data_IF_672596866173
#
_entry.id   IF_672596866173
#
_cell.length_a   1.000
_cell.length_b   1.000
_cell.length_c   1.000
_cell.angle_alpha   90.00
_cell.angle_beta   90.00
_cell.angle_gamma   90.00
#
_symmetry.space_group_name_H-M   'P 1'
#
loop_
_entity.id
_entity.type
_entity.pdbx_description
1 polymer ?
#
# COMPACT_ATOMS: atom_id res chain seq x y z
N UNK A 1 0.06 -9.56 -16.37
CA UNK A 1 -0.28 -8.42 -16.13
C UNK A 1 -0.11 -7.95 -14.30
N UNK A 2 0.76 -6.96 -14.58
CA UNK A 2 1.46 -6.16 -13.91
C UNK A 2 0.68 -4.74 -13.57
N UNK A 3 -0.48 -4.89 -12.73
CA UNK A 3 -1.46 -3.65 -12.62
C UNK A 3 -0.97 -2.81 -11.00
N UNK A 4 0.69 -2.84 -11.31
CA UNK A 4 1.06 -1.54 -9.95
C UNK A 4 1.25 -0.26 -10.36
N UNK A 5 -0.56 -0.14 -10.17
CA UNK A 5 -1.05 1.79 -10.79
C UNK A 5 -0.27 2.66 -9.80
N UNK A 6 0.23 3.61 -9.85
CA UNK A 6 0.92 4.38 -9.64
C UNK A 6 -0.07 5.08 -8.06
N UNK A 7 -1.82 4.76 -8.45
CA UNK A 7 -2.49 4.82 -7.32
C UNK A 7 -2.56 4.30 -6.38
N UNK A 8 -1.97 3.27 -5.98
CA UNK A 8 -1.98 2.24 -5.37
C UNK A 8 -0.53 2.29 -4.57
N UNK A 9 0.29 2.67 -5.36
CA UNK A 9 2.08 3.53 -4.48
C UNK A 9 1.95 4.68 -3.59
N UNK A 10 0.64 5.61 -4.28
CA UNK A 10 0.51 6.79 -3.17
C UNK A 10 -0.39 6.68 -2.02
N UNK A 11 -1.01 5.43 -1.89
CA UNK A 11 -1.96 5.35 -0.97
C UNK A 11 -0.93 4.29 -0.04
N UNK A 12 -0.45 3.58 -0.32
CA UNK A 12 0.79 3.12 0.85
C UNK A 12 1.40 3.75 1.03
N UNK A 13 2.37 4.64 0.36
CA UNK A 13 3.26 5.81 0.82
C UNK A 13 1.85 6.71 1.98
N UNK A 14 1.09 6.86 1.40
CA UNK A 14 0.39 8.11 2.56
C UNK A 14 0.44 7.39 3.79
N UNK A 15 -0.38 5.80 3.90
CA UNK A 15 -0.15 4.26 5.18
C UNK A 15 1.25 4.90 5.74
N UNK A 16 2.38 4.70 5.10
CA UNK A 16 3.61 4.39 5.77
C UNK A 16 3.81 5.40 6.31
N UNK A 17 3.84 6.70 6.09
CA UNK A 17 4.14 8.07 6.72
C UNK A 17 2.84 8.68 7.71
N UNK A 18 1.85 7.72 7.68
CA UNK A 18 0.94 7.71 8.98
C UNK A 18 1.25 7.30 9.80
N UNK A 19 1.47 5.72 9.46
CA UNK A 19 1.82 5.03 10.76
C UNK A 19 3.05 5.47 11.13
N UNK A 20 4.32 5.94 10.56
CA UNK A 20 5.50 6.25 11.17
C UNK A 20 5.53 7.08 12.16
N UNK A 21 4.55 8.39 11.69
CA UNK A 21 3.77 9.86 12.49
C UNK A 21 3.49 9.14 13.65
N UNK A 22 2.43 7.67 13.73
CA UNK A 22 1.72 7.31 14.45
C UNK A 22 2.65 6.55 15.93
N UNK A 23 3.40 5.70 15.31
CA UNK A 23 4.85 5.45 16.34
C UNK A 23 5.72 6.05 16.98
N UNK A 24 6.24 6.90 16.34
CA UNK A 24 6.98 8.09 16.74
C UNK A 24 5.73 9.34 18.09
N UNK A 25 4.24 9.67 17.72
CA UNK A 25 3.85 9.73 18.47
C UNK A 25 3.29 9.06 20.08
N UNK A 26 3.36 7.35 20.05
CA UNK A 26 2.77 6.70 21.07
C UNK A 26 4.42 6.52 21.76
N UNK A 27 5.66 7.07 21.13
CA UNK A 27 6.85 6.18 21.69
C UNK A 27 7.15 5.39 21.54
N UNK A 28 6.66 4.29 20.70
CA UNK A 28 6.86 2.84 20.55
C UNK A 28 8.72 2.92 19.29
N UNK A 29 9.56 2.33 20.27
CA UNK A 29 10.96 1.79 19.34
C UNK A 29 10.54 1.23 18.15
N UNK A 30 10.75 1.79 17.20
CA UNK A 30 10.89 1.56 15.68
C UNK A 30 11.61 -0.08 15.11
N UNK A 31 12.41 -0.14 16.04
CA UNK A 31 13.76 -1.46 16.12
C UNK A 31 13.09 -2.68 16.88
N UNK A 32 12.51 -2.66 17.86
CA UNK A 32 11.76 -3.37 18.49
C UNK A 32 10.62 -3.78 17.89
N UNK A 33 9.94 -3.17 17.17
CA UNK A 33 8.43 -3.25 16.77
C UNK A 33 8.02 -3.82 15.20
N UNK A 34 9.27 -3.38 14.62
CA UNK A 34 9.33 -3.90 13.25
C UNK A 34 10.10 -5.27 13.20
N UNK A 35 8.86 -5.74 12.50
CA UNK A 35 10.17 -7.46 12.09
C UNK A 35 10.87 -7.36 10.53
N UNK A 36 10.17 -6.34 10.14
CA UNK A 36 11.88 -5.87 8.67
C UNK A 36 11.73 -4.46 8.61
N UNK A 37 12.35 -4.22 8.87
CA UNK A 37 13.27 -2.84 8.66
C UNK A 37 14.07 -2.13 7.41
N UNK A 38 13.20 -0.68 6.72
CA UNK A 38 14.05 -0.11 5.68
C UNK A 38 14.97 0.66 5.93
N UNK A 39 16.42 0.51 5.54
CA UNK A 39 17.19 1.71 6.38
C UNK A 39 17.62 3.18 5.83
N UNK A 40 16.68 3.54 5.04
CA UNK A 40 15.68 5.06 4.07
C UNK A 40 14.75 5.07 4.66
N UNK A 41 13.42 4.60 5.49
CA UNK A 41 12.71 5.43 6.12
C UNK A 41 13.11 6.56 7.24
N UNK A 42 12.21 7.26 7.27
CA UNK A 42 11.10 7.74 6.86
C UNK A 42 11.44 8.39 5.29
N UNK A 43 12.34 9.12 4.75
CA UNK A 43 12.59 9.73 3.84
C UNK A 43 12.63 8.98 2.52
N UNK A 44 12.40 7.74 2.26
CA UNK A 44 11.96 7.18 1.48
C UNK A 44 10.39 7.03 0.79
N UNK A 45 9.87 6.96 2.01
CA UNK A 45 8.31 7.00 1.86
C UNK A 45 7.72 8.54 1.49
N UNK A 46 8.44 9.21 2.34
CA UNK A 46 7.53 10.91 1.38
C UNK A 46 8.83 11.04 -0.11
N UNK A 47 9.72 10.25 -0.73
CA UNK A 47 9.81 10.18 -2.20
C UNK A 47 9.11 9.60 -2.59
N UNK A 48 8.94 8.06 -2.61
CA UNK A 48 8.00 7.85 -2.71
C UNK A 48 6.61 8.47 -3.20
N UNK A 49 6.34 8.74 -2.06
CA UNK A 49 4.60 9.49 -2.37
C UNK A 49 4.77 10.52 -3.56
N UNK A 50 6.06 10.98 -3.40
CA UNK A 50 5.79 12.33 -4.52
C UNK A 50 5.89 12.04 -5.90
N UNK A 51 6.71 10.95 -6.26
CA UNK A 51 6.72 9.93 -7.41
C UNK A 51 5.90 9.53 -7.93
N UNK A 52 4.73 8.67 -6.86
CA UNK A 52 3.94 8.04 -7.63
C UNK A 52 2.77 9.11 -7.67
N UNK A 53 2.50 10.01 -6.83
CA UNK A 53 1.74 11.41 -7.29
C UNK A 53 1.93 12.17 -8.66
N UNK A 54 3.36 12.38 -8.74
CA UNK A 54 3.98 12.92 -9.94
C UNK A 54 3.09 12.01 -11.35
N UNK A 55 3.38 11.05 -10.92
CA UNK A 55 3.07 9.96 -12.06
C UNK A 55 1.69 9.18 -12.51
N UNK A 56 0.89 9.48 -11.39
CA UNK A 56 -0.58 9.32 -10.81
C UNK A 56 -0.88 10.65 -12.25
N UNK A 57 -0.94 11.96 -12.38
CA UNK A 57 -1.05 12.80 -13.28
C UNK A 57 -0.38 13.04 -14.83
N UNK A 58 0.65 12.38 -14.75
CA UNK A 58 1.44 12.21 -16.13
C UNK A 58 0.94 10.87 -16.97
N UNK A 59 0.61 10.49 -16.45
CA UNK A 59 -0.18 8.80 -17.20
C UNK A 59 -0.98 9.08 -18.50
N UNK A 60 -1.68 10.41 -17.71
CA UNK A 60 -2.87 10.92 -18.97
C UNK A 60 -2.22 11.46 -20.02
N UNK A 61 -0.99 11.66 -19.83
CA UNK A 61 -0.62 13.47 -20.30
C UNK A 61 -0.75 12.84 -21.63
N UNK A 62 -0.92 12.42 -22.73
CA UNK A 62 -0.62 11.74 -24.10
C UNK A 62 -2.06 12.13 -24.30
N UNK A 63 -3.05 12.07 -24.21
CA UNK A 63 -4.25 12.63 -24.54
C UNK A 63 -4.00 14.36 -24.65
N UNK A 64 -3.16 15.00 -24.24
CA UNK A 64 -2.84 16.12 -24.40
C UNK A 64 -1.89 16.56 -25.53
N UNK A 65 -1.47 15.31 -25.84
CA UNK A 65 -0.35 15.67 -27.48
C UNK A 65 -1.07 15.74 -28.61
N UNK A 66 -1.43 16.68 -30.01
CA UNK A 66 -1.60 16.94 -30.79
C UNK A 66 -2.06 15.78 -31.67
N UNK A 67 -3.23 15.87 -32.32
CA UNK A 67 -3.81 14.39 -32.91
C UNK A 67 -4.26 12.84 -31.83
N UNK A 68 -3.88 13.12 -31.09
CA UNK A 68 -4.37 11.74 -29.92
C UNK A 68 -5.58 12.29 -29.00
N UNK A 69 -6.56 13.36 -29.30
CA UNK A 69 -7.08 13.86 -28.71
C UNK A 69 -8.41 12.76 -28.54
N UNK A 70 -8.80 11.68 -27.78
CA UNK A 70 -9.79 10.87 -26.95
C UNK A 70 -10.79 10.99 -26.34
N UNK A 71 -11.72 12.11 -25.94
CA UNK A 71 -12.45 12.22 -24.49
C UNK A 71 -12.82 10.67 -23.75
N UNK A 72 -12.43 9.45 -24.58
CA UNK A 72 -12.93 8.46 -23.85
C UNK A 72 -12.08 8.17 -23.02
N UNK A 73 -10.72 8.27 -23.79
CA UNK A 73 -9.44 8.04 -22.78
C UNK A 73 -9.29 8.88 -21.69
N UNK A 74 -9.45 10.05 -22.02
CA UNK A 74 -9.49 11.37 -20.93
C UNK A 74 -10.41 11.04 -19.72
N UNK A 75 -11.86 11.12 -20.34
CA UNK A 75 -12.31 10.74 -18.85
C UNK A 75 -12.06 8.98 -18.21
N UNK A 76 -11.60 8.15 -18.89
CA UNK A 76 -11.34 7.16 -17.99
C UNK A 76 -9.70 7.15 -17.14
N UNK A 77 -8.75 8.04 -18.02
CA UNK A 77 -7.67 8.14 -16.83
C UNK A 77 -7.94 9.29 -16.19
N UNK A 78 -8.56 10.14 -16.37
CA UNK A 78 -8.89 11.32 -15.19
C UNK A 78 -10.26 11.20 -14.48
N UNK A 79 -10.93 10.46 -15.14
CA UNK A 79 -12.44 10.06 -14.67
C UNK A 79 -12.46 9.84 -13.34
N UNK A 80 -11.56 8.29 -13.43
CA UNK A 80 -11.63 7.57 -12.20
C UNK A 80 -10.85 8.28 -11.46
N UNK A 81 -9.97 8.89 -11.60
CA UNK A 81 -8.92 9.61 -10.30
C UNK A 81 -9.92 10.31 -9.71
N UNK A 82 -10.87 11.10 -10.50
CA UNK A 82 -11.40 12.30 -10.12
C UNK A 82 -12.96 11.60 -8.87
N UNK A 83 -13.30 10.23 -9.39
CA UNK A 83 -14.96 9.10 -8.80
C UNK A 83 -13.93 8.31 -7.33
N UNK A 84 -13.17 8.27 -7.70
CA UNK A 84 -12.31 7.40 -6.60
C UNK A 84 -11.93 8.46 -5.40
N UNK A 85 -11.45 9.41 -5.77
CA UNK A 85 -10.90 11.15 -4.99
C UNK A 85 -12.58 11.45 -4.37
N UNK A 86 -13.52 11.46 -5.33
CA UNK A 86 -14.68 12.17 -4.55
C UNK A 86 -15.41 11.29 -3.94
N UNK A 87 -15.66 9.85 -4.26
CA UNK A 87 -16.04 9.03 -3.36
C UNK A 87 -15.11 9.31 -1.92
N UNK A 88 -13.96 8.93 -2.16
CA UNK A 88 -13.25 9.13 -0.77
C UNK A 88 -13.30 10.13 0.04
N UNK A 89 -13.44 11.42 -0.70
CA UNK A 89 -13.75 12.59 0.25
C UNK A 89 -15.45 12.96 0.44
N UNK A 90 -15.77 12.42 -0.15
CA UNK A 90 -17.63 12.44 -0.17
C UNK A 90 -17.81 11.39 0.68
N UNK A 91 -17.27 10.17 1.10
CA UNK A 91 -17.67 9.29 2.06
C UNK A 91 -16.63 10.23 3.67
N UNK A 92 -15.80 10.77 3.71
CA UNK A 92 -15.02 11.00 5.01
C UNK A 92 -15.98 12.95 5.60
N UNK A 93 -16.88 13.44 4.23
CA UNK A 93 -17.48 14.34 4.41
C UNK A 93 -18.54 13.92 5.11
N UNK A 94 -19.63 13.02 4.66
CA UNK A 94 -20.45 12.77 4.98
C UNK A 94 -20.50 11.71 6.51
N UNK A 95 -19.57 11.48 6.45
CA UNK A 95 -19.69 10.25 7.30
C UNK A 95 -18.85 10.98 8.61
N UNK A 96 -18.37 11.76 8.28
CA UNK A 96 -17.64 12.81 9.37
C UNK A 96 -16.19 11.71 9.98
N UNK A 97 -16.12 11.22 9.51
CA UNK A 97 -14.76 10.31 9.74
C UNK A 97 -13.79 11.02 10.53
N UNK A 98 -13.78 11.16 11.97
CA UNK A 98 -12.38 12.03 12.63
C UNK A 98 -11.43 11.38 11.85
N UNK A 99 -10.36 11.94 11.61
CA UNK A 99 -8.81 11.27 11.12
C UNK A 99 -8.09 11.20 12.66
N UNK A 100 -8.13 10.39 13.05
CA UNK A 100 -7.83 9.66 14.58
C UNK A 100 -6.01 10.47 14.41
N UNK A 101 -6.05 10.85 15.52
CA UNK A 101 -4.55 11.42 16.00
C UNK A 101 -3.54 10.49 15.97
N UNK A 102 -2.03 11.02 15.22
CA UNK A 102 -1.40 9.77 15.52
C UNK A 102 -0.78 9.36 16.80
N UNK A 103 -1.57 9.95 17.99
CA UNK A 103 -1.58 9.38 19.16
C UNK A 103 -2.76 8.28 19.64
N UNK A 104 -3.35 8.35 18.78
CA UNK A 104 -5.27 7.53 18.98
C UNK A 104 -4.74 6.15 18.08
N UNK A 105 -3.87 6.05 17.40
CA UNK A 105 -3.84 5.30 16.13
C UNK A 105 -4.00 3.53 16.93
N UNK A 106 -4.88 2.34 16.69
CA UNK A 106 -4.00 1.55 17.50
C UNK A 106 -3.20 0.66 16.69
N UNK A 107 -2.26 0.34 17.18
CA UNK A 107 -0.75 -0.34 16.50
C UNK A 107 -1.02 -1.78 17.08
N UNK A 108 -1.45 -2.12 17.94
CA UNK A 108 -1.16 -3.20 19.46
C UNK A 108 -2.20 -4.50 19.46
N UNK A 109 -3.42 -3.73 18.96
CA UNK A 109 -4.53 -4.69 19.29
C UNK A 109 -5.12 -6.40 18.47
N UNK A 110 -4.07 -6.24 18.05
CA UNK A 110 -4.28 -7.61 16.82
C UNK A 110 -3.06 -7.93 16.42
N UNK A 111 -1.70 -7.14 16.98
CA UNK A 111 -0.75 -7.76 16.55
C UNK A 111 -0.35 -9.09 16.50
N UNK A 112 -0.74 -9.57 18.08
CA UNK A 112 -0.04 -11.10 18.48
C UNK A 112 -1.27 -12.39 17.35
N UNK A 113 -2.20 -11.97 16.87
CA UNK A 113 -3.21 -12.31 15.80
C UNK A 113 -2.44 -12.71 14.79
N UNK A 114 -1.83 -11.79 14.41
CA UNK A 114 -1.32 -11.19 12.79
C UNK A 114 -0.61 -12.12 13.04
N UNK A 115 1.11 -12.53 14.18
CA UNK A 115 1.92 -12.38 14.63
C UNK A 115 2.12 -14.19 14.19
N UNK A 116 1.26 -14.68 15.10
CA UNK A 116 0.51 -16.25 15.34
C UNK A 116 0.19 -16.49 14.10
N UNK A 117 -0.17 -15.41 12.56
CA UNK A 117 -0.63 -16.08 11.63
C UNK A 117 0.61 -16.26 10.40
N UNK A 118 1.66 -15.30 11.06
CA UNK A 118 2.21 -15.42 10.02
C UNK A 118 3.31 -16.27 10.28
N UNK A 119 4.00 -16.93 11.84
CA UNK A 119 4.20 -17.75 11.86
C UNK A 119 3.57 -18.67 11.33
N UNK A 120 2.23 -19.05 11.69
CA UNK A 120 1.43 -20.75 10.62
C UNK A 120 1.76 -20.56 9.13
N UNK A 121 1.68 -19.56 8.55
CA UNK A 121 2.36 -19.75 7.15
C UNK A 121 3.67 -19.63 7.02
N UNK A 122 4.32 -19.17 7.80
CA UNK A 122 6.33 -19.58 7.49
C UNK A 122 6.11 -21.02 7.87
N UNK A 123 5.28 -21.77 8.93
CA UNK A 123 5.46 -23.33 9.45
C UNK A 123 5.13 -24.25 7.72
N UNK A 124 4.15 -23.46 7.04
CA UNK A 124 3.32 -24.38 6.01
C UNK A 124 4.27 -24.21 5.20
N UNK A 125 4.97 -22.73 4.59
CA UNK A 125 6.16 -22.61 3.49
C UNK A 125 7.02 -23.57 3.49
N UNK A 126 8.08 -23.24 5.10
CA UNK A 126 8.72 -24.51 5.76
C UNK A 126 8.77 -25.82 4.93
N UNK A 127 7.36 -26.61 5.30
CA UNK A 127 7.11 -27.99 5.24
C UNK A 127 6.36 -28.07 3.56
N UNK A 128 5.96 -26.92 2.84
CA UNK A 128 6.16 -27.40 1.65
C UNK A 128 7.50 -28.25 1.06
N UNK A 129 7.60 -28.93 -0.21
CA UNK A 129 8.32 -29.56 -0.73
C UNK A 129 9.33 -28.26 -1.78
N UNK A 130 10.09 -27.91 -1.09
CA UNK A 130 10.74 -26.95 -2.09
C UNK A 130 11.48 -26.88 -3.27
N UNK A 131 12.22 -28.70 -2.83
CA UNK A 131 12.05 -29.44 -4.37
C UNK A 131 11.72 -29.73 -5.34
N UNK A 132 11.86 -29.70 -6.52
CA UNK A 132 11.31 -30.38 -7.83
C UNK A 132 10.74 -32.10 -7.77
N UNK A 133 12.28 -32.55 -7.04
CA UNK A 133 12.22 -33.58 -6.79
C UNK A 133 11.42 -34.51 -5.74
N UNK A 134 10.78 -33.78 -4.70
CA UNK A 134 9.63 -33.81 -3.78
C UNK A 134 8.25 -33.62 -4.06
N UNK A 135 8.72 -32.56 -4.68
CA UNK A 135 6.94 -32.20 -5.64
C UNK A 135 6.66 -33.80 -6.87
N UNK A 136 7.69 -34.05 -7.09
CA UNK A 136 7.81 -35.72 -8.23
C UNK A 136 6.85 -36.49 -7.42
N UNK A 137 7.98 -36.81 -6.48
CA UNK A 137 7.86 -37.88 -5.12
C UNK A 137 6.13 -37.93 -4.41
N UNK A 138 6.14 -37.27 -3.90
CA UNK A 138 4.24 -36.39 -3.50
C UNK A 138 3.30 -36.39 -4.23
N UNK A 139 3.23 -36.45 -5.24
CA UNK A 139 2.55 -36.34 -6.75
C UNK A 139 2.33 -37.74 -6.91
N UNK A 140 3.38 -38.76 -6.69
CA UNK A 140 3.23 -39.86 -7.53
C UNK A 140 2.93 -41.19 -6.54
N UNK A 141 3.25 -40.83 -5.22
CA UNK A 141 3.03 -41.30 -3.79
C UNK A 141 1.48 -40.45 -3.15
#
# INVERSE_FOLDING_TARGET
MRLSSPSNWTVMAVTRIRFNAAMKAQDIERETFLPVRSRFQPYADYWAFCCAFTLLWVQGYAVFLSGNWSTATFIFNYGIIALVGSIGLGWKLFKKTRVRRASEVDLVSHLHFFDALTEHYRHERASAPQNLKNKIVAKIF
#
